data_IF_924591825314
#
_entry.id   IF_924591825314
#
_cell.length_a   1.000
_cell.length_b   1.000
_cell.length_c   1.000
_cell.angle_alpha   90.00
_cell.angle_beta   90.00
_cell.angle_gamma   90.00
#
_symmetry.space_group_name_H-M   'P 1'
#
loop_
_entity.id
_entity.type
_entity.pdbx_description
1 polymer ?
#
# COMPACT_ATOMS: atom_id res chain seq x y z
N UNK A 1 1.47 -16.67 -9.11
CA UNK A 1 1.70 -15.48 -8.68
C UNK A 1 2.79 -15.79 -7.48
N UNK A 2 4.19 -15.36 -7.75
CA UNK A 2 5.38 -15.63 -6.84
C UNK A 2 5.47 -14.35 -5.69
N UNK A 3 5.04 -13.31 -6.23
CA UNK A 3 5.54 -11.90 -4.98
C UNK A 3 3.95 -11.43 -4.68
N UNK A 4 4.42 -10.73 -3.38
CA UNK A 4 3.24 -10.01 -2.74
C UNK A 4 3.10 -8.46 -4.06
N UNK A 5 4.01 -8.01 -4.65
CA UNK A 5 3.52 -6.81 -5.41
C UNK A 5 3.15 -7.28 -6.67
N UNK A 6 3.45 -8.71 -7.18
CA UNK A 6 2.55 -9.46 -8.35
C UNK A 6 1.11 -9.54 -8.37
N UNK A 7 1.03 -10.01 -6.70
CA UNK A 7 -0.60 -9.88 -6.48
C UNK A 7 -1.53 -8.78 -6.66
N UNK A 8 -1.12 -7.94 -5.88
CA UNK A 8 -1.68 -6.14 -5.40
C UNK A 8 -1.69 -5.85 -7.24
N UNK A 9 -0.60 -5.74 -7.72
CA UNK A 9 -0.60 -5.56 -9.20
C UNK A 9 -2.15 -6.19 -10.16
N UNK A 10 -2.31 -7.08 -10.06
CA UNK A 10 -2.60 -8.12 -10.84
C UNK A 10 -4.48 -8.02 -9.80
N UNK A 11 -4.32 -7.46 -9.01
CA UNK A 11 -5.68 -7.29 -8.34
C UNK A 11 -5.70 -6.05 -7.20
N UNK A 12 -5.75 -5.04 -8.21
CA UNK A 12 -5.57 -3.32 -7.73
C UNK A 12 -6.30 -2.76 -6.44
N UNK A 13 -7.36 -3.54 -6.38
CA UNK A 13 -8.64 -2.98 -4.99
C UNK A 13 -7.93 -3.79 -3.73
N UNK A 14 -7.58 -3.03 -2.80
CA UNK A 14 -6.59 -3.16 -1.69
C UNK A 14 -7.19 -2.56 -0.60
N UNK A 15 -7.87 -3.65 0.74
CA UNK A 15 -7.83 -2.55 1.94
C UNK A 15 -6.83 -2.35 2.51
N UNK A 16 -6.41 -1.03 3.46
CA UNK A 16 -5.30 -0.75 4.34
C UNK A 16 -6.21 -0.35 5.49
N UNK A 17 -5.59 -1.27 6.63
CA UNK A 17 -6.57 -1.12 8.06
C UNK A 17 -4.91 -0.58 8.93
N UNK A 18 -5.44 0.50 9.63
CA UNK A 18 -4.49 1.16 10.26
C UNK A 18 -5.38 1.59 12.00
N UNK A 19 -4.43 1.79 12.57
CA UNK A 19 -4.91 2.07 13.99
C UNK A 19 -5.09 3.57 14.68
N UNK A 20 -5.87 3.75 15.23
CA UNK A 20 -6.80 4.97 15.87
C UNK A 20 -7.28 4.89 16.99
N UNK A 21 -6.32 5.38 18.07
CA UNK A 21 -6.59 5.02 19.20
C UNK A 21 -6.67 3.34 19.64
N UNK A 22 -7.56 3.12 20.56
CA UNK A 22 -7.90 1.92 20.74
C UNK A 22 -9.03 1.22 19.41
N UNK A 23 -8.95 1.66 18.39
CA UNK A 23 -9.66 1.35 17.19
C UNK A 23 -9.52 1.09 16.40
N UNK A 24 -10.17 0.30 14.84
CA UNK A 24 -9.20 0.29 14.01
C UNK A 24 -10.39 0.49 12.80
N UNK A 25 -9.18 1.02 12.17
CA UNK A 25 -10.00 1.84 10.73
C UNK A 25 -9.68 0.70 9.55
N UNK A 26 -10.35 1.04 8.08
CA UNK A 26 -9.93 -0.04 7.14
C UNK A 26 -10.63 0.72 5.83
N UNK A 27 -9.62 1.21 5.11
CA UNK A 27 -10.40 1.56 3.47
C UNK A 27 -9.95 1.02 2.54
N UNK A 28 -10.35 1.11 1.25
CA UNK A 28 -9.95 1.05 -0.18
C UNK A 28 -8.68 1.78 -0.71
N UNK A 29 -7.84 0.77 -0.90
CA UNK A 29 -6.24 1.48 -1.77
C UNK A 29 -6.70 0.86 -2.71
N UNK A 30 -5.61 1.42 -3.85
CA UNK A 30 -5.44 1.22 -5.25
C UNK A 30 -3.70 1.27 -5.71
N UNK A 31 -3.05 2.13 -5.25
CA UNK A 31 -1.78 1.69 -5.69
C UNK A 31 -1.13 1.26 -5.22
N UNK A 32 -0.15 0.55 -6.00
CA UNK A 32 1.48 0.09 -5.33
C UNK A 32 2.63 0.52 -6.72
N UNK A 33 3.87 0.19 -5.45
CA UNK A 33 5.05 0.39 -7.08
C UNK A 33 5.97 -0.23 -6.23
N UNK A 34 6.52 -1.07 -6.43
CA UNK A 34 8.31 -1.61 -6.42
C UNK A 34 8.89 -0.39 -6.66
N UNK A 35 9.93 0.44 -6.21
CA UNK A 35 10.74 1.28 -5.95
C UNK A 35 11.89 1.07 -4.56
N UNK A 36 13.23 1.45 -5.51
CA UNK A 36 14.40 1.69 -4.34
C UNK A 36 14.40 0.44 -3.32
N UNK A 37 13.54 -1.04 -3.88
CA UNK A 37 13.69 -2.24 -2.98
C UNK A 37 12.71 -2.41 -2.16
N UNK A 38 11.55 -1.54 -2.09
CA UNK A 38 10.84 -1.23 -1.34
C UNK A 38 9.14 -1.46 -2.00
N UNK A 39 8.05 -1.90 -1.27
CA UNK A 39 6.74 -1.71 -1.84
C UNK A 39 5.96 -0.57 -1.40
N UNK A 40 5.89 -0.06 -2.13
CA UNK A 40 5.28 1.56 -1.78
C UNK A 40 3.92 1.82 -1.87
N UNK A 41 2.94 2.66 -1.56
CA UNK A 41 1.76 2.86 -1.53
C UNK A 41 1.53 4.82 -1.65
N UNK A 42 0.56 5.41 -1.44
CA UNK A 42 0.39 6.51 -1.84
C UNK A 42 -1.27 6.81 -1.05
N UNK A 43 -1.17 8.51 -0.24
CA UNK A 43 -2.42 8.67 0.18
C UNK A 43 -2.30 10.18 0.00
N UNK A 44 -3.35 10.94 0.52
CA UNK A 44 -3.19 12.36 0.52
C UNK A 44 -2.94 12.96 2.12
N UNK A 45 -2.11 13.51 2.50
CA UNK A 45 -1.80 14.26 3.79
C UNK A 45 -3.33 14.99 4.74
N UNK A 46 -4.08 15.25 3.86
CA UNK A 46 -5.30 15.49 4.60
C UNK A 46 -6.27 14.54 4.97
N UNK A 47 -6.02 13.60 4.82
CA UNK A 47 -6.96 12.14 4.91
C UNK A 47 -6.54 11.94 6.28
N UNK A 48 -7.79 11.18 7.63
CA UNK A 48 -7.30 10.32 8.16
C UNK A 48 -6.48 9.49 8.46
N UNK A 49 -6.43 8.74 7.17
CA UNK A 49 -5.62 7.25 7.22
C UNK A 49 -4.34 7.90 7.52
N UNK A 50 -4.32 9.52 6.88
CA UNK A 50 -2.21 9.21 6.71
C UNK A 50 -1.92 9.59 8.07
N UNK A 51 -2.91 11.16 8.98
CA UNK A 51 -2.78 11.20 10.21
C UNK A 51 -2.44 9.38 11.05
N UNK A 52 -3.67 8.87 11.24
CA UNK A 52 -3.35 7.67 11.84
C UNK A 52 -1.81 6.92 11.67
N UNK A 53 -1.39 6.89 10.31
CA UNK A 53 0.13 6.23 10.39
C UNK A 53 0.88 6.78 10.49
N UNK A 54 1.08 8.21 10.76
CA UNK A 54 1.78 9.29 11.64
C UNK A 54 1.91 8.78 13.02
N UNK A 55 0.78 8.88 13.83
CA UNK A 55 0.78 8.09 14.84
C UNK A 55 1.02 7.11 15.48
N UNK A 56 0.64 6.16 14.57
CA UNK A 56 0.94 4.70 14.37
C UNK A 56 1.26 3.88 13.89
N UNK A 57 2.37 3.58 12.60
CA UNK A 57 3.01 3.28 11.77
C UNK A 57 2.72 1.97 11.49
N UNK A 58 1.76 0.97 11.94
CA UNK A 58 1.52 -0.05 12.15
C UNK A 58 0.39 -0.26 11.14
N UNK A 59 0.40 -0.95 9.92
CA UNK A 59 -0.25 -1.20 9.34
C UNK A 59 -0.84 -2.54 8.71
N UNK A 60 -1.82 -3.15 8.02
CA UNK A 60 -2.33 -4.39 7.66
C UNK A 60 -2.59 -3.84 6.03
N UNK A 61 -2.42 -4.58 5.06
CA UNK A 61 -2.93 -4.49 3.78
C UNK A 61 -3.79 -5.71 3.57
N UNK A 62 -5.05 -5.75 2.78
CA UNK A 62 -6.00 -7.29 2.71
C UNK A 62 -6.33 -7.13 1.21
N UNK A 63 -5.94 -8.03 0.54
CA UNK A 63 -6.57 -8.18 -0.89
C UNK A 63 -6.92 -9.18 -0.94
N UNK A 64 -8.00 -9.44 -1.83
CA UNK A 64 -8.75 -10.41 -2.29
C UNK A 64 -8.13 -11.12 -4.21
N UNK A 65 -7.89 -11.99 -4.16
CA UNK A 65 -7.29 -12.89 -5.53
C UNK A 65 -8.62 -13.40 -6.10
N UNK A 66 -7.95 -14.39 -6.84
CA UNK A 66 -8.49 -15.25 -7.74
C UNK A 66 -8.93 -16.81 -6.56
N UNK A 67 -9.45 -17.43 -7.27
CA UNK A 67 -10.18 -18.64 -6.50
C UNK A 67 -9.90 -18.95 -4.96
N UNK A 68 -10.69 -17.97 -4.17
CA UNK A 68 -10.62 -17.57 -3.00
C UNK A 68 -9.50 -17.82 -2.30
N UNK A 69 -8.34 -16.89 -3.00
CA UNK A 69 -7.25 -16.36 -2.42
C UNK A 69 -7.24 -15.14 -1.76
N UNK A 70 -6.64 -14.83 -0.74
CA UNK A 70 -6.15 -13.23 -0.19
C UNK A 70 -5.02 -13.29 -0.08
N UNK A 71 -3.84 -12.27 -0.03
CA UNK A 71 -2.83 -11.52 0.76
C UNK A 71 -3.15 -10.71 1.35
N UNK A 72 -2.43 -10.87 2.85
CA UNK A 72 -2.07 -9.93 3.79
C UNK A 72 -0.81 -9.69 3.78
N UNK A 73 -0.66 -7.69 4.02
CA UNK A 73 0.90 -7.60 4.28
C UNK A 73 0.38 -6.73 5.65
N UNK A 74 1.13 -7.25 6.96
CA UNK A 74 1.54 -6.39 7.39
C UNK A 74 2.97 -5.97 7.70
N UNK A 75 3.09 -4.56 8.66
CA UNK A 75 4.61 -4.25 8.84
C UNK A 75 4.02 -2.20 9.28
N UNK A 76 5.32 -1.77 9.45
CA UNK A 76 5.25 -0.39 9.74
C UNK A 76 5.57 0.21 8.46
N UNK A 77 5.13 1.18 7.98
CA UNK A 77 5.42 2.32 7.06
C UNK A 77 6.23 3.77 7.39
N UNK A 78 6.78 3.95 6.58
CA UNK A 78 7.80 5.17 6.63
C UNK A 78 7.37 6.31 5.28
N UNK A 79 7.28 7.43 5.79
CA UNK A 79 6.92 8.85 4.94
C UNK A 79 7.88 8.61 3.35
N UNK A 80 7.78 8.78 3.14
CA UNK A 80 8.94 9.31 1.82
C UNK A 80 8.03 10.50 0.53
N UNK A 81 8.34 11.92 1.41
CA UNK A 81 7.99 12.65 0.66
C UNK A 81 9.04 13.66 -0.24
N UNK A 82 9.75 12.42 -1.02
CA UNK A 82 10.71 13.02 -1.85
C UNK A 82 10.07 13.46 -3.48
N UNK A 83 10.21 14.64 -4.31
CA UNK A 83 9.88 14.55 -5.39
C UNK A 83 9.61 13.70 -5.92
N UNK A 84 11.11 12.73 -6.02
CA UNK A 84 11.51 11.65 -6.93
C UNK A 84 10.76 10.28 -6.85
N UNK A 85 10.61 9.95 -5.09
CA UNK A 85 9.09 8.97 -5.41
C UNK A 85 7.88 9.38 -5.66
N UNK A 86 7.40 10.87 -5.72
CA UNK A 86 6.23 11.49 -6.00
C UNK A 86 6.35 11.27 -7.65
N UNK A 87 6.93 11.77 -8.25
CA UNK A 87 7.37 11.50 -9.55
C UNK A 87 7.52 10.18 -10.33
N UNK A 88 8.20 9.27 -10.03
CA UNK A 88 8.11 8.02 -10.11
C UNK A 88 6.53 7.39 -10.51
N UNK A 89 5.98 7.32 -8.80
CA UNK A 89 4.02 6.68 -8.98
C UNK A 89 3.72 7.77 -10.17
N UNK A 90 3.45 8.72 -9.94
CA UNK A 90 2.74 9.22 -11.30
C UNK A 90 3.24 8.74 -12.80
N UNK A 91 4.82 8.46 -12.92
CA UNK A 91 5.16 7.55 -14.34
C UNK A 91 5.13 6.14 -13.85
N UNK A 92 4.25 5.28 -12.80
CA UNK A 92 3.64 4.19 -13.01
C UNK A 92 2.86 3.83 -13.38
N UNK A 93 2.04 5.29 -13.00
CA UNK A 93 0.48 5.08 -12.85
C UNK A 93 -0.45 6.57 -13.52
N UNK A 94 0.13 7.12 -14.36
CA UNK A 94 -0.59 8.41 -14.78
C UNK A 94 -2.26 8.58 -14.67
N UNK A 95 -2.95 8.01 -14.39
CA UNK A 95 -4.08 7.86 -13.84
C UNK A 95 -4.33 8.80 -12.17
N UNK A 96 -3.44 8.59 -11.87
CA UNK A 96 -3.26 9.40 -10.16
C UNK A 96 -3.36 10.47 -10.99
N UNK A 97 -2.73 11.66 -12.13
CA UNK A 97 -3.35 12.58 -12.33
C UNK A 97 -4.59 13.42 -12.82
N UNK A 98 -5.63 12.57 -12.92
CA UNK A 98 -6.98 12.48 -12.65
C UNK A 98 -7.64 12.82 -10.68
N UNK A 99 -6.67 12.87 -10.19
CA UNK A 99 -7.01 13.12 -8.63
C UNK A 99 -6.13 14.15 -8.37
N UNK A 100 -4.89 14.27 -8.51
CA UNK A 100 -3.83 14.68 -8.28
C UNK A 100 -3.40 15.70 -9.52
N UNK A 101 -3.70 16.61 -9.75
CA UNK A 101 -3.43 17.48 -11.99
C UNK A 101 -2.39 18.25 -11.48
N UNK A 102 -1.72 17.97 -10.28
CA UNK A 102 -0.23 19.14 -10.32
C UNK A 102 0.67 17.70 -10.07
N UNK A 103 0.23 17.05 -10.31
CA UNK A 103 0.99 15.72 -10.10
C UNK A 103 1.95 15.49 -8.78
N UNK A 104 4.17 15.49 -9.42
CA UNK A 104 4.49 15.75 -7.82
C UNK A 104 4.80 16.52 -7.05
N UNK A 105 4.05 18.17 -7.77
CA UNK A 105 3.96 19.27 -7.17
C UNK A 105 3.41 19.28 -6.39
N UNK A 106 1.97 18.56 -6.06
CA UNK A 106 1.49 18.68 -4.83
C UNK A 106 1.46 18.14 -3.66
N UNK A 107 1.54 19.04 -2.93
CA UNK A 107 2.11 19.08 -1.81
C UNK A 107 0.85 17.98 -0.61
N UNK A 108 0.02 17.85 -0.99
CA UNK A 108 -0.62 16.84 -0.01
C UNK A 108 -0.37 15.37 -0.65
N UNK A 109 -0.17 15.17 -1.75
CA UNK A 109 0.21 14.27 -2.35
C UNK A 109 1.06 13.55 -1.48
N UNK A 110 1.39 11.87 -0.95
CA UNK A 110 2.55 11.34 -0.28
C UNK A 110 2.65 10.09 -0.64
N UNK A 111 3.90 9.53 -0.83
CA UNK A 111 4.47 8.07 -0.80
C UNK A 111 4.45 7.99 0.76
N UNK A 112 4.58 6.57 0.87
CA UNK A 112 4.67 5.39 1.80
C UNK A 112 5.32 4.33 1.57
N UNK A 113 6.28 3.50 2.50
CA UNK A 113 6.68 2.45 2.11
C UNK A 113 6.57 1.86 3.19
N UNK A 114 6.59 0.35 3.33
CA UNK A 114 7.19 -0.79 3.95
C UNK A 114 8.39 -1.16 4.76
N UNK A 115 8.88 -0.14 6.03
CA UNK A 115 10.15 -0.61 6.44
C UNK A 115 10.59 -2.01 6.71
N UNK A 116 9.60 -2.64 7.43
CA UNK A 116 9.86 -4.23 7.25
C UNK A 116 8.59 -5.20 7.56
N UNK A 117 8.41 -5.92 6.42
CA UNK A 117 6.89 -6.48 6.62
C UNK A 117 6.39 -7.95 6.12
N UNK A 118 5.46 -8.46 6.38
CA UNK A 118 5.53 -10.05 6.26
C UNK A 118 4.26 -10.11 5.48
N UNK A 119 4.19 -10.45 3.87
CA UNK A 119 3.28 -10.87 3.28
C UNK A 119 3.02 -12.77 3.70
N UNK A 120 1.88 -12.91 3.16
CA UNK A 120 1.39 -14.48 3.63
C UNK A 120 -0.08 -14.31 2.81
N UNK A 121 0.05 -15.16 1.98
CA UNK A 121 -0.94 -15.68 1.23
C UNK A 121 -1.50 -17.00 1.45
N UNK A 122 -3.27 -16.35 1.92
CA UNK A 122 -4.13 -17.46 2.27
C UNK A 122 -5.18 -18.32 1.46
N UNK A 123 -5.72 -19.08 1.84
CA UNK A 123 -6.91 -19.35 0.50
C UNK A 123 -7.67 -20.93 1.78
N UNK A 124 -8.57 -21.13 1.06
CA UNK A 124 -9.41 -21.61 2.00
C UNK A 124 -9.03 -23.20 1.55
N UNK A 125 -8.35 -23.85 1.15
CA UNK A 125 -7.58 -24.99 0.81
C UNK A 125 -6.40 -25.14 1.07
N UNK A 126 -5.64 -24.76 1.39
CA UNK A 126 -4.17 -24.85 1.76
C UNK A 126 -3.48 -24.19 2.68
N UNK A 127 -2.81 -24.36 3.43
CA UNK A 127 -2.07 -23.44 4.30
C UNK A 127 -1.84 -22.02 3.82
N UNK A 128 -1.47 -21.31 4.95
CA UNK A 128 -0.72 -20.33 4.43
C UNK A 128 0.54 -20.29 4.16
N UNK A 129 1.07 -19.98 3.28
CA UNK A 129 2.49 -18.99 2.55
C UNK A 129 3.01 -17.81 2.42
N UNK A 130 4.26 -17.71 3.00
CA UNK A 130 4.57 -16.76 2.93
C UNK A 130 5.38 -16.19 1.34
N UNK A 131 5.10 -14.95 1.17
CA UNK A 131 5.66 -14.43 0.22
C UNK A 131 6.71 -14.04 0.30
N UNK A 132 7.35 -13.66 -1.27
CA UNK A 132 8.86 -11.91 -0.79
C UNK A 132 7.85 -10.93 -1.26
N UNK A 133 8.25 -9.86 -0.80
CA UNK A 133 7.16 -8.62 -1.31
C UNK A 133 7.84 -8.23 -3.08
N UNK A 134 8.61 -8.57 -3.47
CA UNK A 134 8.73 -8.51 -5.15
C UNK A 134 10.26 -9.54 -5.31
#
# INVERSE_FOLDING_TARGET
MNTAFEFLKANPVFHVATVDGDAARARPFGFVMAYNDKLYICTNKTKDVFKQMQKNPEIEISGMGAEGTWLRIRGKVAVDDSYEAKKQAFKESPMLLQIYPRGADDENYVTLYFTGAVATLYSFTSAPKNLPLF
#
